data_IF_062406551000
#
_entry.id   IF_062406551000
#
_cell.length_a   1.000
_cell.length_b   1.000
_cell.length_c   1.000
_cell.angle_alpha   90.00
_cell.angle_beta   90.00
_cell.angle_gamma   90.00
#
_symmetry.space_group_name_H-M   'P 1'
#
loop_
_entity.id
_entity.type
_entity.pdbx_description
1 polymer ?
#
# COMPACT_ATOMS: atom_id res chain seq x y z
N UNK A 1 -18.68 3.60 -13.13
CA UNK A 1 -18.61 4.46 -12.02
C UNK A 1 -17.21 5.26 -12.15
N UNK A 2 -17.35 6.25 -11.27
CA UNK A 2 -15.93 7.35 -11.66
C UNK A 2 -14.56 6.79 -10.99
N UNK A 3 -14.10 6.87 -11.33
CA UNK A 3 -12.76 6.44 -10.81
C UNK A 3 -12.45 7.18 -9.95
N UNK A 4 -11.46 6.47 -8.06
CA UNK A 4 -11.45 7.75 -7.15
C UNK A 4 -9.92 7.27 -7.11
N UNK A 5 -8.72 7.66 -7.20
CA UNK A 5 -7.19 7.87 -7.37
C UNK A 5 -6.89 7.55 -5.81
N UNK A 6 -6.93 6.46 -5.35
CA UNK A 6 -5.80 6.21 -4.04
C UNK A 6 -4.53 7.06 -4.03
N UNK A 7 -4.13 7.73 -3.05
CA UNK A 7 -2.96 8.45 -2.70
C UNK A 7 -2.13 7.52 -3.07
N UNK A 8 -0.66 7.71 -3.38
CA UNK A 8 0.42 6.87 -3.90
C UNK A 8 1.75 6.63 -2.70
N UNK A 9 1.55 7.02 -1.98
CA UNK A 9 2.65 8.04 -0.64
C UNK A 9 3.31 6.21 -0.11
N UNK A 10 3.15 4.74 -0.76
CA UNK A 10 3.32 4.01 -0.23
C UNK A 10 3.36 2.87 -1.34
N UNK A 11 3.60 1.30 -0.78
CA UNK A 11 3.79 0.14 -1.78
C UNK A 11 3.44 -0.62 -1.10
N UNK A 12 2.12 -1.83 -1.62
CA UNK A 12 1.76 -3.09 -1.56
C UNK A 12 2.38 -3.63 -2.45
N UNK A 13 3.37 -5.09 -2.18
CA UNK A 13 3.07 -6.12 -2.74
C UNK A 13 1.60 -6.95 -3.37
N UNK A 14 1.58 -7.65 -4.33
CA UNK A 14 0.47 -8.02 -4.56
C UNK A 14 0.79 -9.42 -5.13
N UNK A 15 -0.21 -10.44 -3.94
CA UNK A 15 0.02 -12.00 -4.51
C UNK A 15 -0.49 -12.22 -5.83
N UNK A 16 0.31 -12.87 -6.23
CA UNK A 16 0.12 -13.05 -7.63
C UNK A 16 0.52 -14.73 -7.93
N UNK A 17 0.09 -15.25 -7.91
CA UNK A 17 -0.15 -16.68 -7.70
C UNK A 17 -0.34 -17.19 -9.24
N UNK A 18 0.10 -18.56 -9.58
CA UNK A 18 -0.10 -19.01 -11.05
C UNK A 18 -1.56 -19.07 -11.35
N UNK A 19 -2.19 -19.12 -10.89
CA UNK A 19 -3.82 -19.23 -10.80
C UNK A 19 -4.44 -18.05 -12.08
N UNK A 20 -3.40 -16.87 -12.11
CA UNK A 20 -3.64 -15.65 -12.62
C UNK A 20 -3.25 -15.53 -14.04
N UNK A 21 -2.69 -16.95 -14.42
CA UNK A 21 -1.41 -16.79 -15.58
C UNK A 21 -2.26 -16.10 -17.07
N UNK A 22 -3.63 -16.73 -16.90
CA UNK A 22 -4.61 -16.25 -18.46
C UNK A 22 -4.33 -14.74 -18.62
N UNK A 23 -5.03 -14.15 -17.60
CA UNK A 23 -5.62 -12.74 -17.09
C UNK A 23 -3.80 -12.36 -17.24
N UNK A 24 -3.23 -12.09 -16.72
CA UNK A 24 -1.43 -11.76 -16.70
C UNK A 24 -1.09 -11.66 -18.57
N UNK A 25 -1.30 -13.03 -18.72
CA UNK A 25 -1.27 -12.71 -20.19
C UNK A 25 -1.81 -11.87 -21.41
N UNK A 26 -3.34 -11.84 -21.00
CA UNK A 26 -3.99 -10.83 -21.13
C UNK A 26 -3.51 -9.26 -21.67
N UNK A 27 -3.60 -9.37 -20.25
CA UNK A 27 -2.83 -7.66 -20.14
C UNK A 27 -1.45 -7.46 -20.65
N UNK A 28 -0.79 -8.20 -20.91
CA UNK A 28 0.22 -8.13 -22.47
C UNK A 28 0.31 -8.39 -23.51
N UNK A 29 -0.96 -8.92 -23.55
CA UNK A 29 -1.55 -9.08 -24.99
C UNK A 29 -0.21 -10.56 -25.40
N UNK A 30 -0.38 -11.53 -24.62
CA UNK A 30 0.84 -12.28 -24.90
C UNK A 30 2.21 -12.25 -24.61
N UNK A 31 2.78 -13.32 -23.74
CA UNK A 31 4.54 -13.01 -23.06
C UNK A 31 5.17 -14.25 -23.92
N UNK A 32 6.27 -14.13 -24.17
CA UNK A 32 7.09 -14.78 -24.25
C UNK A 32 8.69 -15.74 -23.41
N UNK A 33 8.90 -16.59 -23.75
CA UNK A 33 9.76 -17.49 -22.97
C UNK A 33 11.15 -15.95 -22.60
N UNK A 34 11.47 -16.21 -21.40
CA UNK A 34 12.68 -15.84 -20.83
C UNK A 34 12.89 -14.35 -21.27
N UNK A 35 11.54 -13.65 -21.42
CA UNK A 35 11.27 -12.15 -22.01
C UNK A 35 10.70 -11.26 -20.72
N UNK A 36 11.02 -10.83 -19.83
CA UNK A 36 10.38 -9.78 -18.61
C UNK A 36 9.88 -8.74 -19.36
N UNK A 37 8.85 -8.55 -19.18
CA UNK A 37 7.79 -7.26 -19.61
C UNK A 37 7.30 -6.75 -18.54
N UNK A 38 7.16 -5.32 -18.63
CA UNK A 38 6.33 -4.29 -17.14
C UNK A 38 5.03 -3.72 -18.16
N UNK A 39 4.51 -3.86 -17.66
CA UNK A 39 3.15 -2.71 -17.61
C UNK A 39 3.27 -1.85 -16.82
N UNK A 40 2.83 -0.43 -16.70
CA UNK A 40 2.57 0.59 -15.61
C UNK A 40 1.05 1.33 -16.29
N UNK A 41 0.32 1.13 -15.04
CA UNK A 41 -0.95 2.30 -15.13
C UNK A 41 -2.18 1.69 -13.86
N UNK A 42 -3.19 2.58 -14.10
CA UNK A 42 -4.26 2.30 -12.77
C UNK A 42 -4.28 0.80 -12.87
N UNK A 43 -4.27 0.43 -11.47
CA UNK A 43 -5.52 -0.97 -11.60
C UNK A 43 -6.64 -0.84 -10.33
N UNK A 44 -7.29 -1.14 -10.68
CA UNK A 44 -8.73 -1.45 -9.56
C UNK A 44 -8.47 -2.05 -8.03
N UNK A 45 -9.15 -1.58 -7.24
CA UNK A 45 -9.25 -2.55 -5.74
C UNK A 45 -10.87 -2.88 -5.79
N UNK A 46 -10.51 -4.43 -5.59
CA UNK A 46 -12.53 -4.75 -5.84
C UNK A 46 -12.71 -5.38 -4.71
N UNK A 47 -13.06 -5.26 -3.50
CA UNK A 47 -13.35 -5.86 -2.47
C UNK A 47 -14.71 -6.90 -2.99
N UNK A 48 -14.42 -8.36 -2.75
CA UNK A 48 -15.10 -9.56 -3.34
C UNK A 48 -16.28 -10.19 -1.91
N UNK A 49 -17.29 -9.38 -1.35
CA UNK A 49 -18.31 -10.00 -0.06
C UNK A 49 -18.07 -11.37 -0.47
N UNK A 50 -18.60 -11.47 -2.00
CA UNK A 50 -19.52 -12.99 -2.20
C UNK A 50 -17.94 -14.05 -2.32
N UNK A 51 -16.85 -13.60 -2.21
CA UNK A 51 -15.91 -14.98 -3.07
C UNK A 51 -16.05 -16.30 -1.81
N UNK A 52 -15.92 -16.85 -2.79
CA UNK A 52 -16.28 -18.15 -1.96
C UNK A 52 -15.49 -19.24 -0.89
N UNK A 53 -14.08 -18.17 -1.01
CA UNK A 53 -12.91 -18.55 -0.27
C UNK A 53 -12.63 -17.69 0.77
N UNK A 54 -12.94 -16.58 0.26
CA UNK A 54 -12.74 -15.52 1.71
C UNK A 54 -13.32 -14.32 1.63
N UNK A 55 -14.59 -13.83 2.12
CA UNK A 55 -15.42 -12.98 1.98
C UNK A 55 -14.54 -11.39 2.36
N UNK A 56 -13.55 -11.49 2.81
CA UNK A 56 -12.32 -10.26 2.77
C UNK A 56 -11.92 -9.87 1.65
N UNK A 57 -11.53 -11.09 0.67
CA UNK A 57 -10.49 -11.21 -0.39
C UNK A 57 -10.70 -9.52 -1.02
N UNK A 58 -9.77 -8.48 -1.10
CA UNK A 58 -9.77 -7.38 -2.23
C UNK A 58 -8.87 -8.15 -3.26
N UNK A 59 -9.49 -7.94 -4.26
CA UNK A 59 -8.84 -8.24 -5.87
C UNK A 59 -8.20 -6.64 -6.08
N UNK A 60 -7.30 -7.52 -7.07
CA UNK A 60 -6.31 -6.40 -7.88
C UNK A 60 -6.84 -6.53 -9.31
N UNK A 61 -7.26 -5.62 -9.91
CA UNK A 61 -7.62 -5.75 -11.78
C UNK A 61 -7.11 -4.61 -11.98
N UNK A 62 -7.02 -4.82 -13.94
CA UNK A 62 -6.32 -4.25 -14.82
C UNK A 62 -7.38 -4.35 -16.19
N UNK A 63 -8.20 -3.74 -15.88
CA UNK A 63 -9.65 -3.82 -16.77
C UNK A 63 -10.79 -4.83 -16.53
N UNK A 64 -10.73 -5.78 -17.34
CA UNK A 64 -11.71 -7.23 -17.14
C UNK A 64 -11.14 -8.26 -16.57
N UNK A 65 -9.32 -7.53 -16.42
CA UNK A 65 -8.41 -9.06 -16.08
C UNK A 65 -7.99 -8.90 -14.19
N UNK A 66 -8.46 -9.47 -13.65
CA UNK A 66 -7.77 -10.09 -12.16
C UNK A 66 -6.73 -10.35 -12.33
N UNK A 67 -6.03 -9.97 -11.97
CA UNK A 67 -4.22 -10.10 -11.96
C UNK A 67 -3.34 -10.68 -10.63
N UNK A 68 -4.47 -10.69 -10.08
CA UNK A 68 -3.76 -10.97 -8.10
C UNK A 68 -4.60 -10.56 -6.81
N UNK A 69 -4.49 -10.59 -6.02
CA UNK A 69 -5.18 -9.69 -4.98
C UNK A 69 -4.44 -9.27 -3.88
N UNK A 70 -4.81 -8.55 -2.15
CA UNK A 70 -3.73 -8.19 -1.74
C UNK A 70 -3.80 -9.49 -0.67
N UNK A 71 -2.46 -9.47 -0.28
CA UNK A 71 -2.44 -10.27 0.89
C UNK A 71 -3.68 -10.25 2.30
N UNK A 72 -3.83 -11.15 2.78
CA UNK A 72 -5.03 -11.27 3.69
C UNK A 72 -5.15 -10.60 4.57
N UNK A 73 -4.34 -9.66 5.74
CA UNK A 73 -3.69 -8.61 5.98
C UNK A 73 -4.23 -7.70 5.58
N UNK A 74 -3.69 -6.84 4.47
CA UNK A 74 -3.24 -5.74 3.88
C UNK A 74 -5.05 -5.55 3.64
N UNK A 75 -5.72 -7.07 2.93
CA UNK A 75 -7.17 -6.70 2.61
C UNK A 75 -7.78 -6.69 3.49
N UNK A 76 -7.83 -6.94 4.74
CA UNK A 76 -8.62 -6.32 6.16
C UNK A 76 -8.31 -5.14 6.28
N UNK A 77 -7.16 -4.99 6.92
CA UNK A 77 -6.73 -3.55 6.94
C UNK A 77 -7.47 -2.05 6.13
N UNK A 78 -7.59 -2.20 4.75
CA UNK A 78 -8.00 -1.46 4.03
C UNK A 78 -9.44 -1.68 3.17
N UNK A 79 -9.83 -3.06 3.68
CA UNK A 79 -11.16 -2.99 3.36
C UNK A 79 -12.25 -1.53 4.00
N UNK A 80 -12.24 -1.28 5.01
CA UNK A 80 -13.26 -0.48 5.57
C UNK A 80 -13.22 1.07 4.76
N UNK A 81 -12.30 1.07 3.79
CA UNK A 81 -11.71 2.61 3.21
C UNK A 81 -11.97 2.20 2.06
N UNK A 82 -11.78 0.91 1.69
CA UNK A 82 -12.12 0.76 -0.23
C UNK A 82 -13.52 0.58 0.00
N UNK A 83 -14.05 0.22 0.53
CA UNK A 83 -15.71 0.06 0.94
C UNK A 83 -16.54 1.25 0.89
N UNK A 84 -15.76 2.39 2.04
CA UNK A 84 -16.51 3.63 2.04
C UNK A 84 -16.27 3.84 0.53
N UNK A 85 -15.30 4.22 -0.30
CA UNK A 85 -15.27 4.30 -1.66
C UNK A 85 -16.08 4.18 -2.60
N UNK A 86 -16.47 2.71 -2.59
CA UNK A 86 -17.53 2.28 -3.22
C UNK A 86 -18.54 2.67 -3.05
N UNK A 87 -19.16 2.36 -1.62
CA UNK A 87 -20.48 3.48 -1.26
C UNK A 87 -20.72 4.62 -1.97
N UNK A 88 -19.73 5.51 -1.82
CA UNK A 88 -19.76 6.18 -2.34
C UNK A 88 -19.97 6.81 -3.95
N UNK A 89 -20.02 5.92 -4.43
CA UNK A 89 -20.16 5.78 -5.69
C UNK A 89 -18.96 5.70 -6.96
N UNK A 90 -17.40 5.52 -6.54
CA UNK A 90 -16.57 5.58 -7.08
C UNK A 90 -15.39 4.29 -7.13
N UNK A 91 -14.79 4.17 -8.00
CA UNK A 91 -14.25 2.73 -7.88
C UNK A 91 -12.95 3.00 -7.48
N UNK A 92 -12.65 2.13 -6.17
CA UNK A 92 -10.45 3.19 -5.81
C UNK A 92 -9.70 2.18 -6.33
N UNK A 93 -9.05 3.12 -7.55
CA UNK A 93 -7.79 2.94 -8.16
C UNK A 93 -6.26 3.23 -7.66
N UNK A 94 -5.63 2.42 -7.86
CA UNK A 94 -4.40 3.37 -7.92
C UNK A 94 -3.02 2.97 -8.70
N UNK A 95 -2.03 3.55 -8.28
CA UNK A 95 -0.88 3.18 -9.59
C UNK A 95 -0.23 1.84 -9.40
N UNK A 96 -0.28 0.84 -10.27
CA UNK A 96 0.19 -0.56 -10.40
C UNK A 96 1.63 -0.81 -11.54
N UNK A 97 2.50 -1.84 -10.89
CA UNK A 97 3.66 -1.75 -11.85
C UNK A 97 3.61 -3.24 -12.12
N UNK A 98 3.47 -3.65 -12.98
CA UNK A 98 3.18 -5.43 -12.82
C UNK A 98 4.35 -5.74 -13.79
N UNK A 99 5.15 -6.91 -13.34
CA UNK A 99 6.57 -7.29 -14.11
C UNK A 99 6.15 -8.76 -14.38
N UNK A 100 6.24 -9.21 -15.62
CA UNK A 100 6.23 -10.38 -15.75
C UNK A 100 6.94 -11.37 -17.15
N UNK A 101 6.98 -12.34 -16.87
CA UNK A 101 8.14 -13.36 -17.73
C UNK A 101 7.27 -14.91 -17.62
N UNK A 102 7.56 -15.82 -19.02
CA UNK A 102 7.53 -17.00 -19.27
C UNK A 102 8.36 -17.86 -19.05
N UNK A 103 8.43 -18.44 -17.27
CA UNK A 103 9.60 -19.72 -17.47
C UNK A 103 9.37 -20.90 -18.03
N UNK A 104 10.28 -22.28 -17.97
CA UNK A 104 9.68 -23.16 -18.27
C UNK A 104 9.70 -23.90 -16.77
N UNK A 105 8.98 -24.49 -16.22
CA UNK A 105 9.44 -25.20 -14.56
C UNK A 105 8.73 -26.74 -15.03
N UNK A 106 9.36 -27.28 -14.59
CA UNK A 106 8.71 -28.88 -14.57
C UNK A 106 8.37 -29.27 -15.81
N UNK A 107 8.96 -28.62 -16.70
CA UNK A 107 8.58 -29.18 -18.10
C UNK A 107 7.27 -28.11 -18.78
N UNK A 108 6.58 -27.35 -17.91
CA UNK A 108 5.24 -26.84 -18.39
C UNK A 108 5.84 -25.28 -18.41
N UNK A 109 5.26 -23.99 -19.38
CA UNK A 109 5.47 -23.25 -19.46
C UNK A 109 4.24 -22.04 -17.87
N UNK A 110 5.18 -21.73 -17.16
CA UNK A 110 4.22 -20.95 -16.31
C UNK A 110 4.34 -19.75 -16.24
N UNK A 111 3.71 -18.80 -15.92
CA UNK A 111 4.10 -16.98 -15.84
C UNK A 111 4.65 -16.76 -14.47
N UNK A 112 5.60 -16.41 -14.54
CA UNK A 112 6.33 -16.09 -13.33
C UNK A 112 6.10 -14.34 -13.08
N UNK A 113 5.16 -13.56 -12.47
CA UNK A 113 4.96 -12.16 -12.18
C UNK A 113 4.84 -12.07 -10.69
N UNK A 114 5.40 -10.35 -10.89
CA UNK A 114 5.65 -9.90 -9.66
C UNK A 114 4.44 -8.20 -10.02
N UNK A 115 3.49 -8.10 -8.91
CA UNK A 115 3.33 -6.93 -8.85
C UNK A 115 2.90 -5.96 -7.89
N UNK A 116 3.60 -4.73 -7.80
CA UNK A 116 3.73 -3.59 -6.99
C UNK A 116 2.59 -2.61 -6.86
N UNK A 117 1.63 -2.30 -5.98
CA UNK A 117 0.99 -0.95 -6.00
C UNK A 117 1.33 -0.20 -5.10
N UNK A 118 0.99 0.99 -5.78
CA UNK A 118 1.83 2.40 -5.36
C UNK A 118 0.43 2.61 -4.29
N UNK A 119 0.22 2.95 -3.00
CA UNK A 119 -1.06 3.10 -2.58
C UNK A 119 -0.64 3.87 -0.45
N UNK A 120 -0.77 4.31 -1.03
CA UNK A 120 -0.50 5.35 1.13
C UNK A 120 -0.96 4.34 1.97
N UNK A 121 -0.36 4.46 3.14
CA UNK A 121 -1.40 3.66 4.16
C UNK A 121 -2.59 4.45 4.14
N UNK A 122 -3.27 3.37 4.98
CA UNK A 122 -4.94 3.34 5.29
C UNK A 122 -5.83 4.99 5.64
N UNK A 123 -4.80 4.82 6.90
CA UNK A 123 -5.10 6.62 7.62
C UNK A 123 -4.38 8.02 6.55
N UNK A 124 -3.85 7.86 5.59
CA UNK A 124 -3.04 8.55 4.54
C UNK A 124 -4.24 8.41 3.23
N UNK A 125 -5.23 7.50 2.79
CA UNK A 125 -5.88 7.28 2.01
C UNK A 125 -6.61 8.73 1.74
N UNK A 126 -7.40 9.32 2.59
CA UNK A 126 -8.58 10.43 2.82
C UNK A 126 -7.74 11.76 3.18
N UNK A 127 -8.09 12.91 3.28
CA UNK A 127 -7.68 14.12 4.04
C UNK A 127 -8.69 13.60 5.36
N UNK A 128 -8.52 14.32 6.18
CA UNK A 128 -9.07 14.87 7.48
C UNK A 128 -10.17 15.17 7.51
N UNK A 129 -10.46 16.33 6.76
CA UNK A 129 -11.36 17.41 6.71
C UNK A 129 -11.58 17.29 4.89
N UNK A 130 -12.97 17.71 4.20
CA UNK A 130 -13.51 18.10 3.42
C UNK A 130 -13.16 19.85 2.77
N UNK A 131 -12.46 19.89 1.75
CA UNK A 131 -12.22 21.45 1.18
C UNK A 131 -13.22 22.31 1.60
N UNK A 132 -13.86 23.36 1.61
CA UNK A 132 -14.86 24.06 1.60
C UNK A 132 -15.60 23.49 -0.25
N UNK A 133 -16.98 24.05 -0.11
CA UNK A 133 -17.28 23.76 -1.38
C UNK A 133 -16.83 25.16 -2.29
N UNK A 134 -16.86 25.92 -1.69
CA UNK A 134 -16.55 27.04 -2.74
C UNK A 134 -15.01 27.16 -3.22
N UNK A 135 -13.88 26.13 -2.67
CA UNK A 135 -12.95 25.93 -3.53
C UNK A 135 -12.64 25.89 -4.30
N UNK A 136 -11.26 26.09 -5.16
CA UNK A 136 -10.37 25.92 -6.10
C UNK A 136 -9.27 25.25 -6.00
N UNK A 137 -9.07 23.47 -6.26
CA UNK A 137 -8.11 22.79 -5.79
C UNK A 137 -7.25 23.40 -6.59
N UNK A 138 -5.41 23.59 -6.10
CA UNK A 138 -4.49 23.74 -6.52
C UNK A 138 -3.71 22.18 -7.47
N UNK A 139 -3.40 21.94 -8.77
CA UNK A 139 -2.72 20.61 -8.93
C UNK A 139 -1.59 20.51 -7.95
N UNK A 140 -0.83 19.33 -7.53
CA UNK A 140 -0.76 18.83 -6.93
C UNK A 140 0.86 19.05 -7.32
N UNK A 141 2.02 19.64 -6.36
CA UNK A 141 3.19 19.19 -7.21
C UNK A 141 4.08 19.30 -5.55
N UNK A 142 5.31 20.10 -6.09
CA UNK A 142 6.59 19.42 -4.83
C UNK A 142 5.98 20.06 -3.13
N UNK A 143 6.50 19.49 -2.17
CA UNK A 143 6.01 19.75 -1.18
C UNK A 143 7.12 21.26 -0.97
N UNK A 144 5.88 21.94 0.20
CA UNK A 144 6.43 23.14 0.35
C UNK A 144 6.10 23.14 2.04
N UNK A 145 6.79 23.87 2.66
CA UNK A 145 7.03 24.14 4.45
C UNK A 145 6.08 25.02 4.54
N UNK A 146 5.34 24.69 5.56
CA UNK A 146 4.80 25.67 6.15
C UNK A 146 5.65 25.78 7.33
N UNK A 147 5.06 27.80 7.56
CA UNK A 147 6.42 28.23 8.61
C UNK A 147 5.06 29.05 9.61
N UNK A 148 6.45 29.23 11.07
CA UNK A 148 5.39 29.10 11.95
C UNK A 148 4.26 28.91 12.65
N UNK A 149 4.13 27.54 12.33
CA UNK A 149 3.26 26.59 12.49
C UNK A 149 3.11 26.25 14.53
N UNK A 150 4.23 26.48 15.08
CA UNK A 150 4.60 26.95 16.51
C UNK A 150 3.94 27.56 17.36
N UNK A 151 3.49 28.79 16.47
CA UNK A 151 2.83 29.64 17.04
C UNK A 151 1.38 29.14 17.07
N UNK A 152 0.67 27.82 16.32
CA UNK A 152 -0.20 27.19 16.67
C UNK A 152 -0.40 26.05 16.88
N UNK A 153 0.82 25.74 17.97
CA UNK A 153 0.85 24.07 17.99
C UNK A 153 -0.22 23.35 18.77
N UNK A 154 -0.91 24.37 19.86
CA UNK A 154 -1.96 24.01 20.54
C UNK A 154 -3.24 23.16 19.79
N UNK A 155 -3.37 23.92 18.71
CA UNK A 155 -4.49 23.90 17.83
C UNK A 155 -4.23 21.99 17.24
N UNK A 156 -2.87 22.48 16.47
CA UNK A 156 -2.16 21.38 15.19
C UNK A 156 -2.42 19.86 16.16
N UNK A 157 -1.48 20.12 17.65
CA UNK A 157 -2.11 19.14 18.39
C UNK A 157 -2.96 18.44 18.21
N UNK A 158 -4.44 19.09 18.23
CA UNK A 158 -5.83 18.66 18.33
C UNK A 158 -6.35 18.03 17.18
N UNK A 159 -5.22 18.67 15.86
CA UNK A 159 -5.47 18.09 14.59
C UNK A 159 -5.21 16.93 14.47
N UNK A 160 -3.80 16.52 15.00
CA UNK A 160 -2.95 15.40 14.23
C UNK A 160 -3.54 14.06 14.73
N UNK A 161 -4.10 12.77 13.99
CA UNK A 161 -4.51 11.83 14.23
C UNK A 161 -4.02 11.24 14.92
N UNK A 162 -4.38 9.98 15.87
CA UNK A 162 -3.11 8.83 16.73
C UNK A 162 -1.97 8.16 15.88
N UNK A 163 -2.19 8.40 14.67
CA UNK A 163 -1.41 7.46 13.70
C UNK A 163 0.20 8.33 13.95
N UNK A 164 -0.22 10.00 14.27
CA UNK A 164 1.02 10.69 14.23
C UNK A 164 1.09 11.16 13.08
N UNK A 165 0.03 10.84 11.51
CA UNK A 165 0.71 11.43 10.36
C UNK A 165 -0.87 11.74 9.90
N UNK A 166 -1.66 12.77 8.93
CA UNK A 166 -2.29 12.92 8.70
C UNK A 166 -2.81 13.79 7.13
N UNK A 167 -2.76 13.36 6.33
CA UNK A 167 -3.34 14.10 4.89
C UNK A 167 -4.42 15.58 4.99
N UNK A 168 -4.31 16.60 4.62
CA UNK A 168 -5.34 17.50 4.77
C UNK A 168 -5.58 18.11 4.27
N UNK A 169 -6.70 19.09 4.03
CA UNK A 169 -6.99 20.16 2.65
C UNK A 169 -6.66 21.12 3.18
N UNK A 170 -5.90 22.16 3.16
CA UNK A 170 -5.92 23.67 3.65
C UNK A 170 -6.21 24.70 2.87
N UNK A 171 -6.75 25.54 2.75
CA UNK A 171 -6.97 26.62 2.44
C UNK A 171 -5.73 27.78 2.40
N UNK A 172 -5.16 28.34 1.51
CA UNK A 172 -4.66 29.68 0.97
C UNK A 172 -5.24 31.26 1.14
N UNK A 173 -5.10 32.00 1.95
CA UNK A 173 -5.46 33.18 1.97
C UNK A 173 -4.41 34.50 1.85
N UNK A 174 -4.26 35.91 1.43
CA UNK A 174 -3.27 36.76 1.44
C UNK A 174 -4.08 37.97 2.23
N UNK A 175 -2.90 38.11 3.07
CA UNK A 175 -2.74 38.77 4.32
C UNK A 175 -1.91 39.60 4.50
N UNK A 176 -1.79 40.93 5.38
CA UNK A 176 -0.53 41.72 5.22
C UNK A 176 -0.36 42.11 6.54
N UNK A 177 1.15 41.96 6.46
CA UNK A 177 2.05 42.05 8.33
C UNK A 177 3.09 43.21 7.90
N UNK A 178 2.92 43.58 9.22
CA UNK A 178 4.12 44.65 9.56
C UNK A 178 5.36 44.11 9.93
N UNK A 179 5.98 44.05 9.29
CA UNK A 179 7.69 43.60 9.04
C UNK A 179 8.28 44.59 10.88
N UNK A 180 9.09 44.18 11.14
CA UNK A 180 9.96 44.81 12.26
C UNK A 180 10.46 46.47 12.02
N UNK A 181 10.75 46.59 10.86
CA UNK A 181 10.86 47.67 10.42
C UNK A 181 9.87 48.74 9.70
N UNK A 182 8.55 48.44 10.22
CA UNK A 182 7.03 48.98 9.95
C UNK A 182 6.73 48.90 8.44
N UNK A 183 7.25 48.46 8.07
CA UNK A 183 6.96 48.14 5.96
C UNK A 183 5.68 46.97 6.21
N UNK A 184 4.51 46.99 5.32
CA UNK A 184 3.88 46.03 5.25
C UNK A 184 4.29 45.53 4.04
N UNK A 185 3.65 43.61 4.27
CA UNK A 185 4.25 43.10 3.54
C UNK A 185 2.91 42.34 3.26
N UNK A 186 2.75 41.95 2.47
CA UNK A 186 1.56 40.70 1.93
C UNK A 186 2.00 39.66 1.72
N UNK A 187 1.96 38.81 2.49
CA UNK A 187 1.68 36.74 3.15
C UNK A 187 0.57 36.19 2.62
N UNK A 188 0.88 34.95 2.23
CA UNK A 188 0.07 34.17 2.28
C UNK A 188 -0.06 33.55 3.86
N UNK A 189 -1.77 33.34 4.22
CA UNK A 189 -1.71 32.50 5.80
C UNK A 189 -2.08 31.54 5.20
N UNK A 190 -1.75 30.18 5.83
CA UNK A 190 -2.37 28.72 5.54
C UNK A 190 -3.38 28.20 6.62
N UNK A 191 -4.25 28.17 6.49
CA UNK A 191 -5.47 27.70 7.01
C UNK A 191 -6.00 26.56 7.21
N UNK A 192 -6.19 25.61 8.00
CA UNK A 192 -6.88 24.75 8.28
C UNK A 192 -8.49 25.08 9.05
N UNK A 193 -9.42 24.38 8.34
CA UNK A 193 -10.74 24.52 8.51
C UNK A 193 -11.01 26.01 9.18
N UNK A 194 -10.60 27.29 7.99
CA UNK A 194 -10.52 28.49 8.63
C UNK A 194 -10.13 28.92 9.81
N UNK A 195 -9.39 28.31 10.21
CA UNK A 195 -8.32 29.10 11.35
C UNK A 195 -6.69 29.04 10.51
N UNK A 196 -5.97 29.62 11.23
CA UNK A 196 -4.84 30.04 10.71
C UNK A 196 -3.75 28.99 11.60
N UNK A 197 -3.06 28.29 10.89
CA UNK A 197 -2.50 27.11 11.30
C UNK A 197 -0.50 27.88 10.60
N UNK A 198 -0.19 28.49 9.86
CA UNK A 198 0.98 29.07 9.59
C UNK A 198 0.65 29.79 8.26
N UNK A 199 2.00 30.30 7.95
CA UNK A 199 2.24 30.85 6.39
C UNK A 199 3.30 30.52 5.95
N UNK A 200 3.40 31.02 4.72
CA UNK A 200 4.47 30.49 3.70
C UNK A 200 5.32 31.39 3.77
N UNK A 201 6.59 31.57 3.27
CA UNK A 201 7.34 32.31 3.00
C UNK A 201 7.54 33.54 2.02
N UNK A 202 7.77 34.77 2.61
CA UNK A 202 7.71 35.92 1.81
C UNK A 202 8.06 35.46 0.17
N UNK A 203 8.90 34.68 -0.28
CA UNK A 203 9.60 34.77 -1.39
C UNK A 203 8.19 33.90 -2.02
N UNK A 204 7.44 32.59 -1.68
CA UNK A 204 6.34 31.73 -1.76
C UNK A 204 5.16 32.41 -1.83
N UNK A 205 5.01 33.17 -0.85
CA UNK A 205 3.94 34.32 -0.71
C UNK A 205 3.88 35.26 -2.14
N UNK A 206 4.99 35.30 -2.54
CA UNK A 206 5.12 36.30 -3.72
C UNK A 206 4.83 35.55 -5.09
N UNK A 207 4.79 34.27 -5.36
CA UNK A 207 4.66 33.92 -6.33
C UNK A 207 3.37 33.17 -6.34
N UNK A 208 2.47 32.84 -5.05
CA UNK A 208 1.22 32.60 -5.41
C UNK A 208 0.06 33.90 -4.93
N UNK A 209 0.37 34.83 -4.59
CA UNK A 209 -0.52 35.71 -4.15
C UNK A 209 -1.02 35.88 -5.57
N UNK A 210 -0.50 36.14 -6.73
CA UNK A 210 -1.49 36.35 -7.78
C UNK A 210 -2.61 35.35 -8.27
N UNK A 211 -2.04 34.03 -8.09
CA UNK A 211 -2.98 33.00 -8.41
C UNK A 211 -4.52 32.82 -7.72
N UNK A 212 -4.26 33.09 -5.84
CA UNK A 212 -4.88 33.35 -4.80
C UNK A 212 -6.03 34.54 -5.39
N UNK A 213 -5.56 35.54 -5.36
CA UNK A 213 -6.28 36.67 -5.92
C UNK A 213 -7.11 36.28 -7.44
N UNK A 214 -6.75 35.83 -8.05
CA UNK A 214 -7.61 35.22 -9.17
C UNK A 214 -8.82 34.17 -8.72
N UNK A 215 -8.76 33.57 -7.92
CA UNK A 215 -9.36 32.68 -7.25
C UNK A 215 -10.29 33.39 -6.64
N UNK A 216 -9.84 33.99 -5.80
CA UNK A 216 -11.00 34.77 -5.02
C UNK A 216 -12.09 35.90 -5.62
N UNK A 217 -10.92 36.76 -6.86
CA UNK A 217 -12.01 37.43 -7.92
C UNK A 217 -12.80 36.95 -8.17
N UNK A 218 -12.97 35.26 -8.32
CA UNK A 218 -14.40 34.66 -8.89
C UNK A 218 -15.12 34.08 -7.82
N UNK A 219 -15.02 34.55 -6.19
CA UNK A 219 -15.66 33.89 -5.37
C UNK A 219 -15.49 32.62 -5.20
N UNK A 220 -14.07 32.10 -5.58
CA UNK A 220 -13.35 30.92 -5.00
C UNK A 220 -12.33 31.01 -3.55
N UNK A 221 -12.01 30.44 -2.84
CA UNK A 221 -11.04 29.81 -2.03
C UNK A 221 -10.15 28.97 -2.22
N UNK A 222 -8.97 29.19 -2.23
CA UNK A 222 -7.85 28.38 -3.05
C UNK A 222 -7.64 27.42 -2.01
N UNK A 223 -7.73 26.42 -2.42
CA UNK A 223 -7.34 24.96 -1.78
C UNK A 223 -6.19 24.50 -2.08
N UNK A 224 -5.41 23.52 -1.07
CA UNK A 224 -3.94 22.68 -1.22
C UNK A 224 -4.36 21.19 -0.94
N UNK A 225 -3.62 20.41 -1.33
CA UNK A 225 -2.93 19.34 -0.35
C UNK A 225 -1.93 19.19 0.42
N UNK A 226 -2.05 19.37 1.89
CA UNK A 226 -1.72 19.40 3.01
C UNK A 226 -1.16 18.05 3.77
N UNK A 227 0.07 18.12 4.48
CA UNK A 227 0.46 16.66 5.67
C UNK A 227 0.59 17.24 6.46
N UNK A 228 0.17 16.82 7.48
CA UNK A 228 0.49 17.38 9.01
C UNK A 228 0.96 15.84 9.61
N UNK A 229 1.97 16.28 10.62
CA UNK A 229 2.64 15.20 11.12
C UNK A 229 3.22 15.78 12.42
N UNK A 230 3.25 14.83 13.58
CA UNK A 230 3.57 15.50 14.53
C UNK A 230 3.62 14.27 15.68
N UNK A 231 4.31 15.05 16.76
CA UNK A 231 4.48 13.67 18.12
C UNK A 231 4.09 14.28 19.27
N UNK A 232 4.40 14.31 20.54
CA UNK A 232 4.26 14.74 21.96
C UNK A 232 4.84 16.03 22.11
N UNK A 233 5.80 16.36 21.36
CA UNK A 233 6.50 17.45 21.72
C UNK A 233 6.75 18.58 20.43
N UNK A 234 6.64 17.82 18.97
CA UNK A 234 6.32 18.42 17.71
C UNK A 234 5.52 18.46 16.63
N UNK A 235 5.50 19.51 15.97
CA UNK A 235 3.97 19.55 14.95
C UNK A 235 4.90 19.68 13.63
N UNK A 236 4.98 18.88 12.46
CA UNK A 236 5.25 19.81 11.20
C UNK A 236 3.94 19.88 10.32
N UNK A 237 4.05 20.60 9.58
CA UNK A 237 3.18 20.90 8.46
C UNK A 237 3.96 21.11 6.89
N UNK A 238 2.97 20.44 5.93
CA UNK A 238 3.44 21.01 4.82
C UNK A 238 2.41 21.16 3.78
N UNK A 239 2.72 21.27 2.54
CA UNK A 239 1.96 21.96 1.54
C UNK A 239 2.25 21.18 -0.07
N UNK A 240 1.43 20.85 -0.75
CA UNK A 240 1.42 20.57 -1.87
C UNK A 240 0.91 21.31 -2.91
N UNK A 241 1.85 21.85 -4.00
CA UNK A 241 1.06 22.83 -5.17
C UNK A 241 1.72 22.56 -5.94
N UNK A 242 1.32 22.76 -7.56
CA UNK A 242 2.60 22.92 -8.37
C UNK A 242 3.18 23.83 -8.64
N UNK A 243 4.22 24.42 -8.94
CA UNK A 243 5.14 26.16 -9.12
C UNK A 243 3.87 26.63 -10.38
N UNK A 244 3.78 27.73 -9.54
CA UNK A 244 2.71 28.94 -10.61
C UNK A 244 3.21 28.86 -11.82
N UNK A 245 4.23 28.52 -12.56
CA UNK A 245 4.49 28.30 -14.28
C UNK A 245 4.40 26.93 -14.73
N UNK A 246 3.94 25.98 -13.83
CA UNK A 246 3.63 24.43 -14.06
C UNK A 246 1.95 23.97 -13.70
N UNK A 247 1.37 25.14 -13.19
CA UNK A 247 0.01 24.95 -13.49
C UNK A 247 -0.68 25.47 -14.50
N UNK A 248 -1.83 24.12 -15.25
CA UNK A 248 -2.42 23.94 -16.16
C UNK A 248 -3.24 25.27 -16.13
N UNK A 249 -3.35 26.05 -17.65
CA UNK A 249 -3.76 27.06 -18.28
C UNK A 249 -5.67 26.85 -17.99
N UNK A 250 -5.93 25.80 -17.94
CA UNK A 250 -7.65 24.89 -17.67
C UNK A 250 -7.74 25.26 -16.43
N UNK A 251 -6.81 25.22 -15.35
CA UNK A 251 -7.48 25.40 -13.72
C UNK A 251 -7.63 26.82 -13.82
N UNK A 252 -6.92 27.91 -14.10
CA UNK A 252 -7.54 29.26 -14.01
C UNK A 252 -8.51 29.06 -15.06
N UNK A 253 -8.80 28.89 -15.48
CA UNK A 253 -10.63 29.33 -16.26
C UNK A 253 -11.78 28.17 -15.29
N UNK A 254 -11.28 26.94 -15.29
CA UNK A 254 -12.28 26.17 -14.72
C UNK A 254 -12.25 26.00 -12.87
N UNK A 255 -11.46 26.86 -12.45
CA UNK A 255 -11.02 26.69 -11.11
C UNK A 255 -11.65 25.35 -10.23
N UNK A 256 -11.37 23.82 -10.56
CA UNK A 256 -12.07 22.66 -10.32
C UNK A 256 -11.59 22.78 -9.11
N UNK A 257 -12.71 21.81 -8.57
CA UNK A 257 -12.87 21.39 -6.79
C UNK A 257 -12.95 19.81 -7.31
N UNK A 258 -11.80 19.26 -7.18
CA UNK A 258 -11.29 17.61 -7.90
C UNK A 258 -11.40 17.04 -6.87
N UNK A 259 -11.39 17.29 -5.46
CA UNK A 259 -11.35 16.40 -4.43
C UNK A 259 -12.90 15.79 -4.21
N UNK A 260 -13.02 14.41 -4.32
CA UNK A 260 -14.03 13.49 -4.34
C UNK A 260 -15.09 13.85 -3.49
N UNK A 261 -16.38 13.87 -3.12
CA UNK A 261 -17.08 14.07 -1.80
C UNK A 261 -17.04 12.54 -1.57
N UNK A 262 -16.52 11.96 -0.22
CA UNK A 262 -17.16 10.70 0.39
C UNK A 262 -17.79 10.46 1.27
N UNK A 263 -18.96 9.62 1.54
CA UNK A 263 -19.83 9.77 2.50
C UNK A 263 -18.71 9.53 3.79
N UNK A 264 -19.70 10.18 5.42
CA UNK A 264 -18.41 10.43 6.24
C UNK A 264 -17.73 8.91 6.78
N UNK A 265 -16.44 9.03 7.51
CA UNK A 265 -16.71 7.79 7.79
C UNK A 265 -17.32 6.90 9.00
N UNK A 266 -17.43 5.55 9.05
CA UNK A 266 -18.80 4.99 9.63
C UNK A 266 -18.05 3.44 9.52
N UNK A 267 -19.00 2.77 10.65
CA UNK A 267 -18.22 1.51 10.83
C UNK A 267 -18.48 0.83 10.12
N UNK A 268 -18.88 0.17 9.00
CA UNK A 268 -19.54 -0.03 7.72
C UNK A 268 -20.18 0.18 6.76
N UNK A 269 -19.95 -0.56 5.65
CA UNK A 269 -20.57 0.11 4.16
C UNK A 269 -21.21 -1.00 3.47
N UNK A 270 -21.84 -0.75 2.84
CA UNK A 270 -22.49 -2.44 1.86
C UNK A 270 -21.80 -2.14 0.86
N UNK A 271 -20.97 -3.61 0.70
CA UNK A 271 -20.00 -3.61 -0.84
C UNK A 271 -20.84 -4.48 -1.46
N UNK A 272 -20.88 -4.36 -3.05
CA UNK A 272 -21.49 -5.02 -3.68
C UNK A 272 -20.77 -6.65 -4.34
N UNK A 273 -21.59 -7.22 -4.33
CA UNK A 273 -21.00 -8.91 -5.19
C UNK A 273 -19.97 -8.07 -5.79
N UNK A 274 -19.12 -9.05 -6.22
CA UNK A 274 -18.17 -8.83 -7.41
C UNK A 274 -17.24 -9.95 -7.54
N UNK A 275 -17.39 -10.98 -7.36
CA UNK A 275 -16.36 -12.06 -7.30
C UNK A 275 -16.42 -12.34 -8.60
N UNK A 276 -15.43 -12.82 -9.02
CA UNK A 276 -15.22 -13.40 -10.34
C UNK A 276 -14.31 -14.32 -10.70
N UNK A 277 -14.80 -15.76 -10.83
CA UNK A 277 -13.46 -16.77 -11.03
C UNK A 277 -12.27 -16.56 -12.08
N UNK A 278 -11.33 -16.55 -11.30
CA UNK A 278 -10.14 -16.39 -12.09
C UNK A 278 -10.22 -18.20 -13.65
N UNK A 279 -9.61 -18.05 -14.36
CA UNK A 279 -9.85 -19.29 -16.09
C UNK A 279 -9.27 -20.32 -15.21
N UNK A 280 -8.46 -19.96 -14.18
CA UNK A 280 -7.90 -21.41 -13.52
C UNK A 280 -9.17 -22.18 -12.62
N UNK A 281 -9.82 -20.95 -11.86
CA UNK A 281 -10.86 -21.28 -11.25
C UNK A 281 -11.79 -22.28 -11.95
N UNK A 282 -12.74 -21.68 -13.45
CA UNK A 282 -13.72 -22.42 -13.89
C UNK A 282 -13.20 -23.61 -14.17
N UNK A 283 -11.82 -23.95 -14.62
CA UNK A 283 -11.38 -25.24 -15.27
C UNK A 283 -11.29 -26.45 -13.59
N UNK A 284 -10.69 -25.80 -12.40
CA UNK A 284 -11.17 -26.52 -11.48
C UNK A 284 -12.65 -26.92 -11.02
N UNK A 285 -13.25 -25.94 -10.81
CA UNK A 285 -14.97 -26.01 -11.02
C UNK A 285 -15.82 -26.39 -12.23
N UNK A 286 -15.18 -26.41 -13.68
CA UNK A 286 -15.71 -27.30 -14.59
C UNK A 286 -15.72 -29.10 -13.96
N UNK A 287 -14.99 -29.26 -13.00
CA UNK A 287 -14.81 -30.65 -12.77
C UNK A 287 -15.74 -31.75 -11.44
N UNK A 288 -15.88 -30.14 -10.62
CA UNK A 288 -17.22 -30.67 -9.59
C UNK A 288 -18.13 -30.49 -10.27
N UNK A 289 -18.55 -29.47 -11.17
CA UNK A 289 -20.23 -29.00 -11.62
C UNK A 289 -20.34 -30.11 -12.97
N UNK A 290 -19.53 -31.01 -13.33
CA UNK A 290 -20.07 -32.12 -14.70
C UNK A 290 -19.85 -33.46 -13.49
N UNK A 291 -19.49 -33.21 -12.71
CA UNK A 291 -20.10 -34.60 -11.37
C UNK A 291 -21.08 -34.42 -10.76
N UNK A 292 -21.64 -33.09 -10.52
CA UNK A 292 -22.56 -33.09 -9.57
C UNK A 292 -23.74 -32.83 -10.73
N UNK A 293 -23.75 -33.02 -12.18
CA UNK A 293 -25.29 -33.02 -12.62
C UNK A 293 -25.02 -34.45 -13.42
N UNK A 294 -24.21 -35.11 -13.15
CA UNK A 294 -24.16 -36.41 -13.41
C UNK A 294 -24.69 -37.61 -11.80
N UNK A 295 -24.35 -37.32 -11.26
CA UNK A 295 -24.84 -37.38 -9.69
C UNK A 295 -25.93 -37.44 -9.44
N UNK A 296 -26.64 -36.04 -10.13
CA UNK A 296 -28.15 -35.75 -9.94
C UNK A 296 -29.44 -36.58 -10.82
N UNK A 297 -28.96 -37.47 -11.80
CA UNK A 297 -29.62 -37.79 -12.82
C UNK A 297 -29.50 -39.95 -12.56
N UNK A 298 -28.81 -40.19 -11.33
CA UNK A 298 -28.85 -41.50 -11.47
C UNK A 298 -29.10 -41.76 -9.56
N UNK A 299 -30.16 -42.18 -9.09
CA UNK A 299 -30.00 -42.64 -7.59
C UNK A 299 -31.01 -42.22 -6.61
N UNK A 300 -32.54 -42.42 -7.07
CA UNK A 300 -33.34 -42.29 -6.77
C UNK A 300 -33.61 -43.71 -6.59
N UNK A 301 -33.28 -44.50 -4.82
CA UNK A 301 -33.78 -46.26 -4.72
C UNK A 301 -32.64 -46.68 -3.57
N UNK A 302 -33.19 -47.07 -2.42
CA UNK A 302 -33.85 -48.10 -1.52
C UNK A 302 -31.95 -48.88 -1.09
N UNK A 303 -31.39 -48.82 0.12
CA UNK A 303 -31.81 -49.87 1.13
C UNK A 303 -30.81 -51.03 0.78
N UNK A 304 -29.44 -50.91 2.29
CA UNK A 304 -29.63 -51.88 2.87
C UNK A 304 -28.61 -53.31 2.42
N UNK A 305 -27.54 -53.42 3.25
CA UNK A 305 -27.14 -54.93 3.52
C UNK A 305 -25.46 -55.59 3.02
N UNK A 306 -25.02 -55.46 3.91
CA UNK A 306 -24.03 -56.70 3.96
C UNK A 306 -22.77 -57.23 3.27
N UNK A 307 -21.49 -56.63 4.34
CA UNK A 307 -19.90 -56.72 3.51
C UNK A 307 -19.20 -58.01 3.01
N UNK A 308 -17.93 -57.86 3.23
CA UNK A 308 -17.13 -59.18 3.40
C UNK A 308 -15.75 -58.41 3.52
N UNK A 309 -14.65 -59.28 4.19
CA UNK A 309 -13.69 -58.73 4.40
C UNK A 309 -12.81 -59.34 3.77
N UNK A 310 -11.43 -58.51 2.64
CA UNK A 310 -10.21 -59.51 3.16
C UNK A 310 -9.40 -58.47 3.06
N UNK A 311 -8.48 -59.03 3.68
CA UNK A 311 -7.54 -58.85 4.22
C UNK A 311 -5.89 -59.09 3.49
N UNK A 312 -4.94 -59.04 3.68
CA UNK A 312 -3.59 -59.00 3.37
C UNK A 312 -2.93 -58.43 2.23
N UNK A 313 -2.05 -57.59 2.51
CA UNK A 313 -0.43 -57.38 2.34
C UNK A 313 0.23 -56.27 2.35
N UNK A 314 1.12 -56.39 3.95
CA UNK A 314 1.84 -55.81 4.10
C UNK A 314 3.42 -55.13 3.19
N UNK A 315 3.88 -54.90 2.60
CA UNK A 315 5.12 -54.29 1.77
C UNK A 315 5.58 -52.99 2.28
N UNK A 316 6.80 -52.98 3.46
CA UNK A 316 8.03 -52.04 3.41
C UNK A 316 8.82 -52.25 2.55
N UNK A 317 9.23 -51.15 1.68
CA UNK A 317 10.46 -50.46 1.03
C UNK A 317 10.45 -49.56 0.74
N UNK A 318 11.17 -48.31 0.69
CA UNK A 318 12.49 -48.05 1.53
C UNK A 318 12.70 -46.66 1.38
N UNK A 319 12.67 -45.82 2.35
CA UNK A 319 13.14 -44.37 2.37
C UNK A 319 14.64 -44.39 2.14
N UNK A 320 14.88 -43.97 1.24
CA UNK A 320 16.52 -43.20 0.57
C UNK A 320 16.35 -41.83 1.42
N UNK A 321 17.85 -41.37 1.88
CA UNK A 321 18.04 -40.34 2.84
C UNK A 321 18.11 -39.27 2.49
N UNK A 322 16.80 -38.41 2.58
CA UNK A 322 16.43 -36.86 3.01
C UNK A 322 17.78 -36.06 3.31
N UNK A 323 18.52 -35.67 2.67
CA UNK A 323 19.74 -34.63 3.53
C UNK A 323 18.87 -33.49 3.91
N UNK A 324 19.00 -33.77 5.83
CA UNK A 324 18.24 -32.69 6.09
C UNK A 324 18.35 -31.30 5.93
N UNK A 325 17.51 -30.69 6.38
CA UNK A 325 17.37 -29.15 6.54
C UNK A 325 17.63 -28.80 7.95
N UNK A 326 17.89 -29.67 8.52
CA UNK A 326 18.23 -29.70 10.17
C UNK A 326 20.48 -29.66 9.97
N UNK A 327 20.77 -30.44 8.58
CA UNK A 327 22.19 -29.82 8.67
C UNK A 327 22.53 -28.51 7.74
N UNK A 328 21.78 -27.85 7.65
CA UNK A 328 22.04 -26.52 6.90
C UNK A 328 21.86 -25.56 7.70
N UNK A 329 20.75 -25.80 8.99
CA UNK A 329 20.62 -25.02 9.87
C UNK A 329 21.97 -24.87 10.65
N UNK A 330 22.30 -25.74 10.90
CA UNK A 330 23.18 -26.04 11.89
C UNK A 330 24.56 -25.77 11.11
N UNK A 331 24.92 -25.80 9.96
CA UNK A 331 26.45 -25.31 9.38
C UNK A 331 26.08 -23.42 9.48
N UNK A 332 24.63 -23.02 8.97
CA UNK A 332 24.97 -21.76 8.95
C UNK A 332 24.72 -20.90 10.39
N UNK A 333 24.48 -21.62 11.74
CA UNK A 333 24.56 -21.04 12.93
C UNK A 333 25.89 -20.97 13.29
N UNK A 334 26.88 -21.90 12.60
CA UNK A 334 28.25 -22.03 13.39
C UNK A 334 29.22 -20.82 12.21
N UNK A 335 28.87 -20.64 11.34
CA UNK A 335 29.44 -19.47 10.51
C UNK A 335 29.16 -18.31 10.82
N UNK A 336 27.65 -18.15 11.61
CA UNK A 336 27.99 -16.66 12.36
C UNK A 336 28.17 -16.14 13.11
N UNK A 337 28.77 -17.64 14.08
CA UNK A 337 29.11 -17.60 15.05
C UNK A 337 30.69 -17.02 15.02
N UNK A 338 31.25 -17.79 14.33
CA UNK A 338 32.71 -17.57 14.17
C UNK A 338 32.75 -16.20 13.30
N UNK A 339 31.64 -15.37 13.18
CA UNK A 339 32.16 -14.32 12.22
C UNK A 339 31.78 -13.37 12.68
N UNK A 340 30.94 -13.50 14.16
CA UNK A 340 30.85 -12.71 15.29
C UNK A 340 32.07 -12.45 16.02
N UNK A 341 32.98 -13.61 16.43
CA UNK A 341 33.99 -13.58 17.20
C UNK A 341 35.12 -12.80 15.79
N UNK A 342 35.05 -13.55 14.93
CA UNK A 342 36.42 -12.42 13.70
C UNK A 342 35.83 -10.96 14.49
N UNK A 343 34.54 -10.45 14.03
CA UNK A 343 34.06 -9.21 13.68
C UNK A 343 34.71 -8.66 15.59
N UNK A 344 34.31 -9.30 16.45
CA UNK A 344 34.81 -8.82 17.76
C UNK A 344 35.89 -8.47 17.80
N UNK A 345 36.98 -9.23 17.50
CA UNK A 345 38.18 -9.42 17.46
C UNK A 345 39.27 -8.32 16.68
N UNK A 346 38.13 -7.81 14.64
CA UNK A 346 38.74 -6.94 14.25
C UNK A 346 38.16 -5.45 15.32
N UNK A 347 37.65 -5.48 15.85
CA UNK A 347 36.63 -4.30 16.89
C UNK A 347 37.62 -4.04 17.68
N UNK A 348 38.26 -5.03 18.56
CA UNK A 348 39.32 -5.01 19.58
C UNK A 348 40.62 -4.40 18.84
N UNK A 349 41.22 -4.96 17.98
CA UNK A 349 42.15 -4.26 17.30
C UNK A 349 42.31 -2.95 16.81
N UNK A 350 41.00 -2.51 16.23
CA UNK A 350 40.76 -0.85 15.61
C UNK A 350 40.09 0.11 17.30
N UNK A 351 40.04 0.06 18.30
CA UNK A 351 39.90 0.17 19.25
C UNK A 351 40.82 2.10 19.64
N UNK A 352 42.28 1.86 19.13
CA UNK A 352 42.62 2.67 19.64
C UNK A 352 43.38 3.57 17.81
N UNK A 353 42.68 3.05 16.80
CA UNK A 353 42.64 4.09 15.23
C UNK A 353 41.86 4.87 14.95
N UNK A 354 40.50 3.84 14.64
CA UNK A 354 39.50 4.43 14.58
C UNK A 354 38.55 4.20 15.09
N UNK A 355 37.34 4.90 15.71
CA UNK A 355 36.75 4.61 17.19
C UNK A 355 35.38 4.14 16.36
N UNK A 356 35.25 5.38 14.98
CA UNK A 356 33.83 4.78 14.10
C UNK A 356 33.79 3.46 13.54
N UNK A 357 35.02 2.83 13.32
CA UNK A 357 34.83 1.45 12.26
C UNK A 357 35.06 0.64 13.73
N UNK A 358 35.38 0.56 14.67
CA UNK A 358 35.44 0.26 16.24
C UNK A 358 34.15 -0.36 16.40
N UNK A 359 33.07 0.87 16.94
CA UNK A 359 32.12 0.55 16.89
C UNK A 359 31.37 0.37 15.66
N UNK A 360 31.09 0.43 14.52
CA UNK A 360 30.32 -0.35 13.51
C UNK A 360 30.67 -1.85 13.64
N UNK A 361 31.99 -2.14 13.81
CA UNK A 361 32.09 -3.54 14.01
C UNK A 361 31.59 -4.44 14.92
N UNK A 362 31.50 -3.51 16.29
CA UNK A 362 30.80 -4.36 17.22
C UNK A 362 29.46 -4.11 17.21
N UNK A 363 28.48 -3.17 16.71
CA UNK A 363 27.21 -3.41 16.76
C UNK A 363 26.99 -4.28 15.26
N UNK A 364 27.52 -4.45 14.50
CA UNK A 364 27.25 -5.70 13.24
C UNK A 364 27.93 -7.08 14.33
N UNK A 365 28.32 -7.29 14.73
CA UNK A 365 29.03 -8.18 15.58
C UNK A 365 27.49 -8.54 16.53
N UNK A 366 27.11 -7.71 17.17
CA UNK A 366 25.80 -8.12 18.01
C UNK A 366 24.94 -8.49 17.25
N UNK A 367 24.28 -7.79 16.47
CA UNK A 367 23.04 -8.25 15.35
C UNK A 367 23.23 -9.55 14.65
N UNK A 368 24.76 -10.20 14.32
CA UNK A 368 25.15 -11.46 14.22
C UNK A 368 24.87 -12.26 15.39
N UNK A 369 25.11 -11.62 16.33
CA UNK A 369 25.12 -13.25 17.09
C UNK A 369 23.72 -13.14 17.72
N UNK A 370 22.86 -12.27 17.89
CA UNK A 370 21.43 -12.18 18.43
C UNK A 370 20.83 -12.93 17.16
N UNK A 371 21.00 -13.11 15.83
CA UNK A 371 20.16 -13.60 14.34
C UNK A 371 20.84 -15.19 14.66
N UNK A 372 22.16 -15.40 14.98
CA UNK A 372 22.55 -17.01 15.56
C UNK A 372 22.32 -17.39 16.51
N UNK A 373 21.54 -16.60 18.05
CA UNK A 373 20.84 -17.09 18.82
C UNK A 373 19.13 -17.30 18.63
N UNK A 374 18.92 -16.75 17.68
CA UNK A 374 17.36 -16.70 17.21
C UNK A 374 17.33 -18.22 16.28
N UNK A 375 18.18 -18.02 15.59
CA UNK A 375 17.77 -19.53 14.62
C UNK A 375 18.72 -21.05 15.40
N UNK A 376 19.22 -20.50 16.42
CA UNK A 376 19.43 -22.01 17.35
C UNK A 376 18.32 -22.29 17.86
N UNK A 377 17.83 -20.80 18.65
CA UNK A 377 16.33 -21.24 19.56
C UNK A 377 14.70 -21.98 18.56
N UNK A 378 14.84 -21.40 17.20
CA UNK A 378 13.80 -21.95 16.24
C UNK A 378 14.00 -23.37 16.40
N UNK A 379 15.62 -24.07 16.22
CA UNK A 379 16.03 -24.90 15.85
C UNK A 379 15.47 -26.12 16.80
N UNK A 380 15.37 -25.75 18.35
CA UNK A 380 15.28 -26.35 19.50
C UNK A 380 13.70 -26.57 19.57
N UNK A 381 13.01 -25.64 19.36
CA UNK A 381 11.57 -25.31 19.24
C UNK A 381 10.78 -26.65 18.46
N UNK A 382 11.55 -26.91 17.14
CA UNK A 382 10.80 -27.97 16.46
C UNK A 382 10.87 -29.42 16.89
N UNK A 383 11.79 -29.68 17.91
CA UNK A 383 12.13 -30.52 18.39
C UNK A 383 11.11 -31.21 19.45
N UNK A 384 10.10 -30.27 19.93
CA UNK A 384 8.87 -31.06 20.98
C UNK A 384 7.78 -30.95 20.72
N UNK A 385 6.94 -30.72 19.35
CA UNK A 385 5.77 -31.30 18.73
C UNK A 385 6.08 -32.72 17.70
#
# INVERSE_FOLDING_TARGET
>A
MTDYALNDRGSLEIVTENFYDTEIMRVFGGLSFGKLRTWTGNAALVPEPDNPFDPHTVSVRIGPNKIGHLAQQDAQRYWPYLARVIASGYTPVAPLKLEATVLRQDGQAEVDAAARLSIAAPDLLFPLNTPPAQAAVLPQGPSIKVLDEQEFAEYLHSVIPPSGEGRVMLTLETNKVRNHHGQTLDIVDVLYERRQVGRLSTQMSQQFIPIIDHAFQQEKLTAVWGTIRGSAFEVSMTLQAARPEDIPAEWFEQLPNDVPELLPPGGSFPVPDAYVPAEADRSRNAKKWRKGLAVSAAGSGGAERAGQDDDVSAQRSSAGPGTGVLGRVHVAVWTLLAMTVLLGGVGVVFLGIEPLVSALCFIVAVATGFMSFYLARMSTGAARR
#
